data_IF_417301374856
#
_entry.id   IF_417301374856
#
_cell.length_a   1.000
_cell.length_b   1.000
_cell.length_c   1.000
_cell.angle_alpha   90.00
_cell.angle_beta   90.00
_cell.angle_gamma   90.00
#
_symmetry.space_group_name_H-M   'P 1'
#
loop_
_entity.id
_entity.type
_entity.pdbx_description
1 polymer ?
#
# COMPACT_ATOMS: atom_id res chain seq x y z
N UNK A 1 21.15 -11.54 -27.12
CA UNK A 1 20.40 -10.12 -27.75
C UNK A 1 19.82 -9.87 -26.16
N UNK A 2 19.36 -8.74 -25.84
CA UNK A 2 19.35 -8.17 -24.57
C UNK A 2 17.37 -8.11 -24.62
N UNK A 3 16.82 -8.99 -23.34
CA UNK A 3 15.32 -9.09 -23.62
C UNK A 3 14.81 -7.56 -23.67
N UNK A 4 13.70 -6.84 -24.26
CA UNK A 4 13.46 -5.57 -24.17
C UNK A 4 12.08 -5.55 -22.88
N UNK A 5 12.07 -5.07 -22.00
CA UNK A 5 11.56 -4.94 -21.06
C UNK A 5 9.89 -3.35 -21.21
N UNK A 6 9.29 -4.94 -22.01
CA UNK A 6 7.89 -4.26 -22.35
C UNK A 6 7.42 -3.99 -20.87
N UNK A 7 7.59 -2.60 -20.58
CA UNK A 7 6.62 -1.90 -19.56
C UNK A 7 5.28 -2.65 -19.28
N UNK A 8 4.57 -2.63 -18.33
CA UNK A 8 3.41 -3.57 -17.74
C UNK A 8 2.08 -3.27 -18.87
N UNK A 9 2.29 -1.43 -19.06
CA UNK A 9 1.34 -0.90 -19.86
C UNK A 9 1.42 -1.59 -21.46
N UNK A 10 1.92 -1.95 -21.84
CA UNK A 10 2.61 -2.75 -23.60
C UNK A 10 1.53 -3.10 -23.25
N UNK A 11 1.57 -4.41 -22.40
CA UNK A 11 0.90 -5.64 -22.85
C UNK A 11 -0.33 -5.35 -22.65
N UNK A 12 -1.01 -4.40 -21.93
CA UNK A 12 -2.55 -4.00 -21.82
C UNK A 12 -2.76 -3.53 -22.94
N UNK A 13 -2.28 -2.36 -23.33
CA UNK A 13 -2.47 -2.12 -24.77
C UNK A 13 -2.92 -2.62 -25.66
N UNK A 14 -1.66 -3.71 -25.76
CA UNK A 14 -2.01 -4.63 -27.24
C UNK A 14 -3.00 -5.41 -26.97
N UNK A 15 -4.03 -5.54 -26.17
CA UNK A 15 -4.99 -6.18 -25.74
C UNK A 15 -6.16 -5.11 -25.54
N UNK A 16 -6.18 -3.69 -25.96
CA UNK A 16 -7.40 -2.86 -26.32
C UNK A 16 -8.19 -2.95 -27.66
N UNK A 17 -9.11 -4.48 -27.59
CA UNK A 17 -9.71 -4.93 -28.53
C UNK A 17 -9.79 -3.47 -29.42
N UNK A 18 -9.91 -3.79 -31.57
CA UNK A 18 -9.83 -2.65 -32.02
C UNK A 18 -11.91 -2.70 -32.02
N UNK A 19 -11.79 -1.58 -31.40
CA UNK A 19 -13.61 -0.87 -31.54
C UNK A 19 -14.74 -0.83 -33.07
N UNK A 20 -13.77 -1.10 -33.68
CA UNK A 20 -14.15 -1.40 -35.42
C UNK A 20 -14.82 -3.25 -35.12
N UNK A 21 -14.37 -3.74 -34.23
CA UNK A 21 -15.08 -5.20 -35.11
C UNK A 21 -15.95 -5.31 -33.83
N UNK A 22 -16.59 -4.32 -33.72
CA UNK A 22 -18.42 -4.37 -32.70
C UNK A 22 -19.27 -4.15 -33.74
N UNK A 23 -19.91 -5.17 -34.03
CA UNK A 23 -20.87 -5.76 -34.40
C UNK A 23 -22.18 -6.12 -33.70
N UNK A 24 -23.53 -5.34 -33.73
CA UNK A 24 -24.62 -5.34 -32.65
C UNK A 24 -25.38 -6.62 -33.55
N UNK A 25 -25.08 -7.79 -32.90
CA UNK A 25 -25.68 -8.94 -33.40
C UNK A 25 -27.21 -9.15 -32.87
N UNK A 26 -28.20 -8.27 -32.01
CA UNK A 26 -28.42 -8.61 -31.26
C UNK A 26 -30.24 -7.90 -31.69
N UNK A 27 -30.81 -8.73 -32.59
CA UNK A 27 -32.21 -8.44 -32.74
C UNK A 27 -33.61 -8.29 -31.51
N UNK A 28 -33.23 -7.70 -30.84
CA UNK A 28 -34.41 -7.51 -29.88
C UNK A 28 -35.37 -6.94 -29.97
N UNK A 29 -36.83 -7.45 -30.09
CA UNK A 29 -38.03 -6.71 -30.08
C UNK A 29 -38.43 -6.26 -29.06
N UNK A 30 -38.55 -6.56 -27.53
CA UNK A 30 -38.38 -6.07 -26.54
C UNK A 30 -38.01 -4.39 -26.44
N UNK A 31 -39.36 -3.59 -26.46
CA UNK A 31 -38.90 -2.04 -26.03
C UNK A 31 -38.35 -1.52 -24.60
N UNK A 32 -37.85 -2.43 -23.96
CA UNK A 32 -37.06 -1.75 -23.11
C UNK A 32 -35.85 -2.27 -22.86
N UNK A 33 -34.97 -3.12 -23.75
CA UNK A 33 -33.73 -2.81 -24.67
C UNK A 33 -33.08 -2.35 -25.44
N UNK A 34 -32.50 -1.21 -25.39
CA UNK A 34 -31.46 -0.50 -26.36
C UNK A 34 -30.82 -0.38 -26.99
N UNK A 35 -30.09 -1.87 -27.55
CA UNK A 35 -29.00 -2.54 -28.20
C UNK A 35 -28.64 -2.18 -29.84
N UNK A 36 -30.26 -1.58 -30.17
CA UNK A 36 -29.85 -0.96 -31.28
C UNK A 36 -29.48 0.61 -31.23
N UNK A 37 -29.85 1.16 -30.35
CA UNK A 37 -29.36 2.66 -29.91
C UNK A 37 -27.92 3.03 -29.76
N UNK A 38 -26.85 1.67 -29.57
CA UNK A 38 -25.60 1.93 -29.62
C UNK A 38 -24.68 1.77 -30.71
N UNK A 39 -24.26 3.15 -30.98
CA UNK A 39 -23.23 3.34 -31.89
C UNK A 39 -22.07 2.66 -31.50
N UNK A 40 -21.19 2.59 -32.47
CA UNK A 40 -19.29 2.16 -32.38
C UNK A 40 -18.75 3.34 -31.78
N UNK A 41 -19.14 4.04 -31.73
CA UNK A 41 -18.45 5.62 -31.27
C UNK A 41 -18.61 5.44 -29.63
N UNK A 42 -20.20 4.84 -29.50
CA UNK A 42 -20.55 4.61 -27.73
C UNK A 42 -19.39 3.72 -27.28
N UNK A 43 -19.14 2.86 -28.50
CA UNK A 43 -18.18 1.34 -27.52
C UNK A 43 -16.69 1.99 -27.52
N UNK A 44 -16.43 2.84 -28.52
CA UNK A 44 -15.36 3.26 -28.49
C UNK A 44 -15.22 3.86 -27.32
N UNK A 45 -15.91 5.19 -26.70
CA UNK A 45 -15.56 6.19 -25.96
C UNK A 45 -15.64 5.09 -24.64
N UNK A 46 -16.80 3.98 -23.72
CA UNK A 46 -16.73 3.29 -22.81
C UNK A 46 -15.51 2.39 -22.90
N UNK A 47 -15.20 1.89 -23.92
CA UNK A 47 -13.91 1.26 -23.95
C UNK A 47 -12.78 1.96 -23.20
N UNK A 48 -13.01 3.20 -23.90
CA UNK A 48 -11.51 4.26 -23.60
C UNK A 48 -11.98 4.81 -22.02
N UNK A 49 -12.93 4.65 -21.31
CA UNK A 49 -13.40 4.84 -20.11
C UNK A 49 -13.52 3.72 -19.01
N UNK A 50 -13.38 2.93 -19.52
CA UNK A 50 -12.47 1.65 -18.86
C UNK A 50 -11.08 1.04 -18.89
N UNK A 51 -11.05 0.96 -19.62
CA UNK A 51 -9.15 0.87 -19.96
C UNK A 51 -8.23 1.67 -20.18
N UNK A 52 -9.21 3.10 -19.95
CA UNK A 52 -7.73 3.83 -19.47
C UNK A 52 -6.57 3.72 -18.76
N UNK A 53 -6.70 3.26 -17.63
CA UNK A 53 -6.02 2.46 -16.61
C UNK A 53 -5.96 1.11 -16.45
N UNK A 54 -5.28 0.41 -16.90
CA UNK A 54 -4.73 -1.26 -16.38
C UNK A 54 -4.75 -1.99 -15.57
N UNK A 55 -4.98 -1.22 -14.28
CA UNK A 55 -5.02 -1.55 -13.06
C UNK A 55 -6.35 -3.14 -13.00
N UNK A 56 -6.33 -3.82 -12.73
CA UNK A 56 -7.35 -4.56 -12.83
C UNK A 56 -8.82 -4.48 -11.80
N UNK A 57 -8.37 -4.19 -10.69
CA UNK A 57 -9.37 -3.72 -9.69
C UNK A 57 -9.49 -1.90 -10.06
N UNK A 58 -9.20 -1.21 -10.54
CA UNK A 58 -9.63 -0.07 -11.28
C UNK A 58 -10.78 -0.36 -12.80
N UNK A 59 -10.18 -1.68 -13.46
CA UNK A 59 -11.12 -1.92 -14.06
C UNK A 59 -12.22 -2.34 -13.94
N UNK A 60 -12.30 -3.87 -13.03
CA UNK A 60 -13.66 -3.80 -12.20
C UNK A 60 -13.78 -3.02 -11.62
N UNK A 61 -14.01 -1.95 -11.07
CA UNK A 61 -14.94 -0.68 -10.46
C UNK A 61 -15.42 -0.07 -11.37
N UNK A 62 -14.84 0.18 -12.88
CA UNK A 62 -15.27 1.11 -14.13
C UNK A 62 -16.72 0.24 -14.23
N UNK A 63 -16.45 -1.12 -14.94
CA UNK A 63 -17.55 -2.37 -15.27
C UNK A 63 -18.64 -2.12 -14.07
N UNK A 64 -18.02 -2.19 -12.43
CA UNK A 64 -19.41 -2.58 -11.53
C UNK A 64 -19.84 -1.16 -11.42
N UNK A 65 -20.19 -0.04 -11.96
CA UNK A 65 -20.37 1.32 -12.22
C UNK A 65 -21.37 1.48 -13.61
N UNK A 66 -20.50 0.60 -14.55
CA UNK A 66 -22.08 -0.04 -15.46
C UNK A 66 -23.35 -1.10 -15.57
N UNK A 67 -22.82 -1.54 -14.68
CA UNK A 67 -23.82 -2.84 -13.75
C UNK A 67 -25.02 -2.51 -13.13
N UNK A 68 -26.39 -2.90 -13.24
CA UNK A 68 -27.10 -2.49 -11.82
C UNK A 68 -27.65 -4.01 -11.19
N UNK A 69 -27.29 -4.67 -9.59
CA UNK A 69 -27.71 -5.53 -9.26
C UNK A 69 -29.14 -5.50 -8.47
N UNK A 70 -29.99 -6.21 -9.29
CA UNK A 70 -31.18 -6.67 -8.83
C UNK A 70 -31.21 -7.55 -7.98
N UNK A 71 -31.99 -7.29 -6.88
CA UNK A 71 -31.99 -8.54 -6.18
C UNK A 71 -33.80 -9.05 -6.38
N UNK A 72 -33.46 -10.17 -6.22
CA UNK A 72 -35.19 -10.58 -6.15
C UNK A 72 -35.80 -10.55 -5.53
N UNK A 73 -37.30 -9.84 -5.68
CA UNK A 73 -38.52 -9.71 -4.42
C UNK A 73 -38.25 -10.66 -3.83
N UNK A 74 -38.19 -11.15 -2.46
CA UNK A 74 -37.91 -12.30 -2.20
C UNK A 74 -39.61 -12.24 -1.51
N UNK A 75 -40.16 -13.36 -2.26
CA UNK A 75 -41.44 -14.02 -1.71
C UNK A 75 -41.28 -14.17 -0.29
N UNK A 76 -41.67 -13.69 1.05
CA UNK A 76 -41.79 -14.51 2.39
C UNK A 76 -41.99 -15.49 2.28
N UNK A 77 -41.43 -17.08 1.74
CA UNK A 77 -42.17 -18.00 2.15
C UNK A 77 -41.28 -18.57 3.33
N UNK A 78 -41.96 -18.67 4.23
CA UNK A 78 -41.67 -19.60 5.03
C UNK A 78 -41.06 -20.42 5.33
N UNK A 79 -40.37 -20.89 5.51
CA UNK A 79 -39.79 -22.17 6.02
C UNK A 79 -39.16 -22.63 4.61
N UNK A 80 -37.89 -23.00 4.10
CA UNK A 80 -36.66 -24.23 3.90
C UNK A 80 -35.93 -23.27 3.66
N UNK A 81 -34.86 -23.54 5.04
CA UNK A 81 -33.36 -23.20 5.20
C UNK A 81 -32.60 -24.15 4.17
N UNK A 82 -32.65 -24.12 2.73
CA UNK A 82 -31.53 -24.47 1.96
C UNK A 82 -30.92 -23.19 1.66
N UNK A 83 -29.58 -22.97 1.48
CA UNK A 83 -28.53 -21.83 1.46
C UNK A 83 -28.25 -21.71 0.06
N UNK A 84 -29.00 -22.39 -1.26
CA UNK A 84 -29.09 -22.22 -2.25
C UNK A 84 -28.81 -20.53 -2.69
N UNK A 85 -27.67 -20.10 -3.11
CA UNK A 85 -27.38 -18.72 -3.44
C UNK A 85 -28.37 -18.00 -4.24
N UNK A 86 -28.92 -17.40 -3.79
CA UNK A 86 -29.95 -16.69 -4.62
C UNK A 86 -29.31 -16.41 -5.79
N UNK A 87 -29.86 -16.71 -6.96
CA UNK A 87 -29.49 -15.93 -8.36
C UNK A 87 -29.14 -14.25 -8.40
N UNK A 88 -28.31 -14.00 -8.20
CA UNK A 88 -28.51 -12.32 -8.66
C UNK A 88 -28.38 -11.74 -10.18
N UNK A 89 -29.64 -11.24 -10.34
CA UNK A 89 -30.00 -10.46 -11.72
C UNK A 89 -29.32 -9.24 -12.19
N UNK A 90 -28.58 -9.29 -12.96
CA UNK A 90 -27.77 -8.21 -13.38
C UNK A 90 -28.32 -7.47 -14.74
N UNK A 91 -28.63 -5.97 -14.39
CA UNK A 91 -29.09 -5.00 -15.62
C UNK A 91 -27.95 -4.45 -16.15
N UNK A 92 -27.66 -4.46 -17.54
CA UNK A 92 -26.41 -3.62 -17.97
C UNK A 92 -26.23 -2.84 -18.80
N UNK A 93 -25.52 -1.72 -18.35
CA UNK A 93 -25.80 -0.06 -18.70
C UNK A 93 -24.46 0.61 -19.78
N UNK A 94 -25.06 0.87 -21.02
CA UNK A 94 -23.88 1.63 -21.74
C UNK A 94 -24.25 3.00 -21.74
N UNK A 95 -22.98 3.82 -22.14
CA UNK A 95 -23.53 5.23 -22.11
C UNK A 95 -23.31 5.61 -23.31
N UNK A 96 -24.04 6.80 -23.39
CA UNK A 96 -24.48 7.03 -25.45
C UNK A 96 -23.22 8.46 -25.64
N UNK A 97 -23.32 8.90 -26.85
CA UNK A 97 -22.25 10.18 -26.91
C UNK A 97 -22.93 11.29 -26.31
N UNK A 98 -24.24 11.40 -25.71
CA UNK A 98 -25.13 12.29 -24.69
C UNK A 98 -24.88 11.91 -23.34
N UNK A 99 -23.97 11.29 -22.80
CA UNK A 99 -23.97 10.39 -21.73
C UNK A 99 -25.08 9.72 -20.94
N UNK A 100 -26.12 9.88 -21.73
CA UNK A 100 -27.44 9.11 -21.41
C UNK A 100 -27.11 7.57 -20.75
N UNK A 101 -27.59 6.68 -20.04
CA UNK A 101 -27.70 5.35 -19.78
C UNK A 101 -28.87 4.57 -20.92
N UNK A 102 -28.37 3.61 -21.61
CA UNK A 102 -28.40 2.52 -22.34
C UNK A 102 -28.71 1.77 -21.95
N UNK A 103 -29.78 1.37 -21.32
CA UNK A 103 -30.17 -0.64 -20.90
C UNK A 103 -29.84 -1.66 -22.32
N UNK A 104 -28.98 -2.38 -22.07
CA UNK A 104 -28.70 -2.84 -23.02
C UNK A 104 -28.46 -4.74 -22.65
N UNK A 105 -28.84 -6.11 -23.46
CA UNK A 105 -28.76 -7.00 -22.94
C UNK A 105 -26.91 -7.62 -23.13
N UNK A 106 -27.30 -8.38 -22.31
CA UNK A 106 -25.73 -9.35 -21.85
C UNK A 106 -24.87 -9.49 -22.98
N UNK A 107 -25.48 -10.43 -23.96
CA UNK A 107 -24.35 -10.49 -24.99
C UNK A 107 -23.54 -9.21 -25.77
N UNK A 108 -24.72 -8.02 -25.77
CA UNK A 108 -24.12 -6.79 -26.70
C UNK A 108 -22.85 -6.21 -25.08
N UNK A 109 -23.77 -5.85 -23.96
CA UNK A 109 -22.25 -5.47 -23.01
C UNK A 109 -21.24 -6.24 -23.16
N UNK A 110 -21.29 -7.59 -23.41
CA UNK A 110 -20.06 -8.57 -23.20
C UNK A 110 -18.93 -8.40 -24.48
N UNK A 111 -20.02 -8.06 -25.89
CA UNK A 111 -19.34 -8.14 -27.01
C UNK A 111 -18.26 -6.54 -27.01
N UNK A 112 -19.56 -5.64 -26.72
CA UNK A 112 -18.94 -4.32 -26.41
C UNK A 112 -17.64 -4.17 -25.31
N UNK A 113 -17.44 -4.71 -24.29
CA UNK A 113 -16.15 -4.77 -23.46
C UNK A 113 -15.40 -5.70 -23.67
N UNK A 114 -15.42 -6.59 -24.56
CA UNK A 114 -14.69 -7.65 -25.02
C UNK A 114 -13.88 -8.73 -23.34
N UNK A 115 -15.38 -8.55 -22.68
CA UNK A 115 -15.33 -9.41 -21.37
C UNK A 115 -15.71 -10.36 -21.40
N UNK A 116 -14.84 -11.66 -20.38
CA UNK A 116 -16.07 -12.98 -20.69
C UNK A 116 -17.04 -12.18 -19.08
N UNK A 117 -17.74 -13.78 -19.49
CA UNK A 117 -19.02 -13.53 -18.58
C UNK A 117 -19.12 -14.52 -17.11
N UNK A 118 -17.83 -14.92 -17.13
CA UNK A 118 -17.18 -15.02 -15.94
C UNK A 118 -16.63 -13.93 -14.81
N UNK A 119 -16.05 -13.12 -15.52
CA UNK A 119 -15.59 -12.24 -15.22
C UNK A 119 -16.48 -10.85 -14.74
N UNK A 120 -17.71 -10.64 -15.49
CA UNK A 120 -19.19 -9.86 -14.98
C UNK A 120 -19.72 -10.64 -13.78
N UNK A 121 -20.02 -11.49 -14.01
CA UNK A 121 -20.53 -12.58 -13.01
C UNK A 121 -19.70 -12.50 -11.91
N UNK A 122 -18.26 -12.53 -11.72
CA UNK A 122 -17.35 -12.53 -10.52
C UNK A 122 -17.57 -10.57 -10.11
N UNK A 123 -17.72 -9.55 -10.73
CA UNK A 123 -17.77 -8.58 -10.12
C UNK A 123 -19.01 -8.02 -10.04
N UNK A 124 -20.47 -8.54 -10.75
CA UNK A 124 -21.89 -8.36 -9.58
C UNK A 124 -21.69 -9.04 -8.77
N UNK A 125 -21.25 -10.18 -8.68
CA UNK A 125 -21.51 -11.05 -6.98
C UNK A 125 -20.72 -10.06 -5.63
N UNK A 126 -19.27 -9.28 -6.40
CA UNK A 126 -18.68 -8.86 -5.39
C UNK A 126 -19.42 -7.85 -4.97
N UNK A 127 -19.99 -6.76 -6.23
CA UNK A 127 -21.04 -5.52 -6.20
C UNK A 127 -21.98 -5.68 -5.40
N UNK A 128 -23.08 -6.79 -5.13
CA UNK A 128 -23.36 -7.37 -4.69
C UNK A 128 -23.50 -7.89 -2.96
N UNK A 129 -22.41 -8.14 -2.95
CA UNK A 129 -21.41 -8.74 -1.26
C UNK A 129 -21.46 -6.96 -0.87
N UNK A 130 -21.37 -5.47 -1.77
CA UNK A 130 -20.49 -4.67 -1.33
C UNK A 130 -18.90 -4.44 -1.22
N UNK A 131 -18.10 -5.47 -1.62
CA UNK A 131 -16.99 -5.36 -1.80
C UNK A 131 -16.04 -4.55 -2.58
N UNK A 132 -17.05 -4.12 -4.28
CA UNK A 132 -16.67 -2.97 -4.54
C UNK A 132 -17.20 -2.06 -4.30
N UNK A 133 -16.22 -1.52 -4.22
CA UNK A 133 -16.12 -0.07 -3.37
C UNK A 133 -16.37 0.93 -4.86
N UNK A 134 -17.66 1.00 -5.09
CA UNK A 134 -17.58 2.36 -5.80
C UNK A 134 -17.14 3.77 -5.13
N UNK A 135 -16.32 4.27 -5.65
CA UNK A 135 -16.00 5.48 -4.90
C UNK A 135 -17.26 6.53 -4.86
N UNK A 136 -18.24 6.37 -3.83
CA UNK A 136 -19.08 6.96 -3.61
C UNK A 136 -18.71 8.27 -2.29
N UNK A 137 -18.24 9.12 -2.96
CA UNK A 137 -17.28 9.94 -2.71
C UNK A 137 -16.29 9.98 -1.72
N UNK A 138 -15.14 10.57 -2.32
CA UNK A 138 -14.00 10.24 -1.93
C UNK A 138 -13.78 10.36 -0.09
N UNK A 139 -13.40 9.55 0.48
CA UNK A 139 -12.82 9.79 1.85
C UNK A 139 -12.00 10.82 2.33
N UNK A 140 -12.50 11.78 1.88
CA UNK A 140 -11.91 13.05 1.78
C UNK A 140 -10.86 13.30 3.81
N UNK A 141 -11.80 12.67 4.42
CA UNK A 141 -11.43 12.48 5.94
C UNK A 141 -9.99 12.14 5.83
N UNK A 142 -9.93 10.21 5.15
CA UNK A 142 -8.65 9.60 4.79
C UNK A 142 -7.40 10.71 4.44
N UNK A 143 -7.06 11.43 3.40
CA UNK A 143 -6.09 12.60 2.63
C UNK A 143 -6.09 13.08 3.98
N UNK A 144 -6.94 14.10 4.84
CA UNK A 144 -6.78 15.32 5.43
C UNK A 144 -6.13 14.71 6.92
N UNK A 145 -6.91 13.49 6.96
CA UNK A 145 -5.59 12.85 8.33
C UNK A 145 -4.09 12.30 7.79
N UNK A 146 -3.92 12.26 6.43
CA UNK A 146 -2.83 11.52 5.92
C UNK A 146 -1.53 11.86 6.56
N UNK A 147 -1.96 13.36 6.64
CA UNK A 147 -0.41 14.34 6.84
C UNK A 147 -0.71 14.10 8.46
N UNK A 148 -1.42 14.01 9.47
CA UNK A 148 -1.15 14.04 10.75
C UNK A 148 -0.91 13.03 10.93
N UNK A 149 -1.63 11.10 10.68
CA UNK A 149 -0.76 9.94 10.57
C UNK A 149 0.48 9.90 10.24
N UNK A 150 0.56 10.07 9.13
CA UNK A 150 2.27 10.75 8.75
C UNK A 150 2.83 11.10 10.22
N UNK A 151 2.28 12.83 10.77
CA UNK A 151 3.13 13.04 11.80
C UNK A 151 3.17 12.43 12.94
N UNK A 152 1.48 11.62 13.17
CA UNK A 152 1.90 10.25 14.50
C UNK A 152 2.47 9.61 14.02
N UNK A 153 3.09 8.83 13.02
CA UNK A 153 3.85 7.86 12.71
C UNK A 153 5.36 8.37 12.98
N UNK A 154 6.06 9.48 12.22
CA UNK A 154 6.94 10.50 12.80
C UNK A 154 7.41 10.52 14.05
N UNK A 155 6.20 10.83 15.09
CA UNK A 155 6.14 11.02 16.62
C UNK A 155 6.03 9.53 17.12
N UNK A 156 5.81 8.95 16.51
CA UNK A 156 6.53 7.06 17.44
C UNK A 156 7.47 6.55 16.85
N UNK A 157 8.31 7.47 15.70
CA UNK A 157 9.79 6.98 15.45
C UNK A 157 10.86 7.37 16.64
N UNK A 158 10.36 8.43 17.52
CA UNK A 158 10.99 9.55 18.53
C UNK A 158 10.69 8.85 19.74
N UNK A 159 10.51 7.64 20.15
CA UNK A 159 9.86 7.19 21.38
C UNK A 159 10.42 5.67 21.63
N UNK A 160 11.61 5.30 21.65
CA UNK A 160 12.12 4.08 22.15
C UNK A 160 12.98 4.60 23.31
N UNK A 161 12.56 3.87 24.43
CA UNK A 161 13.26 4.06 25.95
C UNK A 161 13.63 2.74 26.24
N UNK A 162 14.75 2.75 26.15
CA UNK A 162 15.41 1.53 26.78
C UNK A 162 15.41 1.76 28.31
N UNK A 163 14.70 1.07 28.88
CA UNK A 163 15.11 0.16 30.40
C UNK A 163 16.46 -0.23 30.52
N UNK A 164 17.53 -0.12 30.45
CA UNK A 164 18.64 -0.87 31.34
C UNK A 164 17.99 -1.40 32.71
N UNK A 165 17.77 -2.72 33.54
CA UNK A 165 17.81 -2.61 34.91
C UNK A 165 19.07 -3.34 35.34
N UNK A 166 19.83 -3.68 35.60
CA UNK A 166 20.60 -3.68 36.17
C UNK A 166 20.39 -4.87 37.69
N UNK A 167 20.30 -6.35 37.36
CA UNK A 167 20.49 -7.27 38.48
C UNK A 167 21.61 -7.86 39.03
N UNK A 168 21.91 -7.68 40.00
CA UNK A 168 23.59 -8.17 40.14
C UNK A 168 24.71 -7.92 38.87
N UNK A 169 25.89 -8.49 38.71
CA UNK A 169 27.02 -8.36 37.87
C UNK A 169 26.25 -8.42 36.15
N UNK A 170 25.06 -8.63 36.10
CA UNK A 170 24.49 -8.86 34.69
C UNK A 170 23.86 -7.46 34.48
N UNK A 171 23.52 -7.07 33.10
CA UNK A 171 22.38 -5.81 32.55
C UNK A 171 21.35 -7.01 32.26
N UNK A 172 20.09 -6.13 32.26
CA UNK A 172 18.75 -6.76 31.90
C UNK A 172 18.43 -5.98 30.30
N UNK A 173 18.68 -6.27 29.23
CA UNK A 173 18.14 -4.81 28.34
C UNK A 173 16.98 -5.82 27.91
N UNK A 174 15.76 -4.81 28.76
CA UNK A 174 14.26 -5.02 28.35
C UNK A 174 13.80 -4.14 27.44
N UNK A 175 13.53 -4.77 25.84
CA UNK A 175 13.41 -3.80 25.05
C UNK A 175 11.57 -4.26 25.47
N UNK A 176 10.83 -3.07 25.90
CA UNK A 176 9.28 -2.90 25.50
C UNK A 176 8.97 -1.49 24.75
N UNK A 177 8.40 -2.27 23.74
CA UNK A 177 7.80 -0.78 22.63
C UNK A 177 6.41 -0.55 23.69
N UNK A 178 6.60 0.72 24.89
CA UNK A 178 5.44 1.44 24.89
C UNK A 178 5.10 2.12 24.07
N UNK A 179 3.76 2.61 23.28
CA UNK A 179 3.55 3.35 22.89
C UNK A 179 2.86 4.93 23.87
N UNK A 180 2.75 5.86 23.53
CA UNK A 180 1.55 6.91 24.04
C UNK A 180 0.54 6.72 23.69
N UNK A 181 -0.73 6.33 24.29
CA UNK A 181 -1.96 6.68 24.15
C UNK A 181 -2.56 7.90 23.77
N UNK A 182 -3.38 8.04 22.84
CA UNK A 182 -4.14 9.88 22.86
C UNK A 182 -4.23 10.09 24.38
N UNK A 183 -4.74 9.18 25.22
CA UNK A 183 -4.81 9.18 26.76
C UNK A 183 -3.96 9.64 27.94
N UNK A 184 -2.00 9.70 27.08
CA UNK A 184 -0.77 9.87 27.84
C UNK A 184 -0.38 8.28 28.94
N UNK A 185 -1.27 7.75 28.55
CA UNK A 185 -1.08 6.47 29.02
C UNK A 185 0.06 6.10 28.11
N UNK A 186 1.08 5.02 28.80
CA UNK A 186 1.95 3.65 28.06
C UNK A 186 1.58 2.40 27.94
N UNK A 187 0.95 2.07 26.74
CA UNK A 187 0.46 0.47 26.62
C UNK A 187 1.80 -0.12 25.77
N UNK A 188 1.89 -1.60 25.94
CA UNK A 188 2.86 -2.64 25.41
C UNK A 188 1.96 -2.83 24.54
N UNK A 189 2.28 -2.61 23.36
CA UNK A 189 1.71 -3.45 21.96
C UNK A 189 2.12 -4.73 21.36
N UNK A 190 2.80 -5.83 22.28
CA UNK A 190 2.96 -6.67 22.25
C UNK A 190 1.56 -7.10 21.94
N UNK A 191 1.27 -7.90 20.85
CA UNK A 191 -0.12 -8.55 20.70
C UNK A 191 -0.32 -9.87 22.22
N UNK A 192 -1.68 -10.01 22.46
CA UNK A 192 -2.15 -10.91 23.59
C UNK A 192 -1.16 -12.32 23.48
N UNK A 193 -0.15 -12.58 24.16
CA UNK A 193 0.36 -14.05 23.70
C UNK A 193 1.65 -14.04 22.78
N UNK A 194 2.05 -13.13 22.52
CA UNK A 194 3.31 -12.99 21.87
C UNK A 194 4.53 -13.34 22.73
N UNK A 195 5.14 -13.93 22.77
CA UNK A 195 6.73 -14.23 23.45
C UNK A 195 7.74 -13.01 23.48
N UNK A 196 8.01 -12.38 24.18
CA UNK A 196 9.42 -11.94 23.38
C UNK A 196 10.51 -12.41 23.49
N UNK A 197 11.19 -12.61 22.53
CA UNK A 197 12.78 -13.29 22.74
C UNK A 197 13.44 -12.12 23.19
N UNK A 198 14.88 -12.33 24.16
CA UNK A 198 15.33 -11.11 24.53
C UNK A 198 16.61 -12.10 23.88
N UNK A 199 17.14 -10.88 23.05
CA UNK A 199 18.91 -11.18 22.64
C UNK A 199 19.77 -10.50 23.07
N UNK A 200 20.51 -11.17 24.15
CA UNK A 200 21.78 -11.01 24.65
C UNK A 200 23.21 -11.00 24.38
N UNK A 201 23.34 -10.38 23.26
CA UNK A 201 24.66 -10.40 22.27
C UNK A 201 25.76 -10.08 23.58
N UNK A 202 26.94 -11.07 23.05
CA UNK A 202 27.99 -10.49 24.08
C UNK A 202 29.14 -9.80 23.70
N UNK A 203 29.00 -10.03 22.55
CA UNK A 203 29.72 -9.25 21.71
C UNK A 203 29.08 -8.31 20.65
N UNK A 204 29.23 -6.92 20.43
CA UNK A 204 28.30 -6.45 19.13
C UNK A 204 29.45 -6.17 17.80
N UNK A 205 29.91 -6.49 17.13
CA UNK A 205 30.66 -6.28 15.88
C UNK A 205 30.53 -4.83 15.50
N UNK A 206 31.58 -3.90 15.42
CA UNK A 206 31.73 -3.01 14.36
C UNK A 206 31.88 -3.21 13.04
N UNK A 207 30.60 -3.24 12.45
CA UNK A 207 30.73 -3.75 10.82
C UNK A 207 30.84 -2.06 10.44
N UNK A 208 30.02 -1.25 10.85
CA UNK A 208 30.53 0.00 10.01
C UNK A 208 31.15 0.72 10.78
N UNK A 209 31.70 2.17 9.85
CA UNK A 209 32.67 2.95 10.51
C UNK A 209 32.60 3.71 11.34
N UNK A 210 32.65 4.28 12.67
CA UNK A 210 31.84 5.02 13.36
C UNK A 210 32.91 6.85 12.78
N UNK A 211 31.96 7.83 12.42
CA UNK A 211 32.03 8.93 12.27
C UNK A 211 32.45 9.94 13.46
N UNK A 212 33.78 10.38 13.50
CA UNK A 212 34.61 11.07 14.11
C UNK A 212 34.09 11.96 15.55
N UNK A 213 32.96 12.79 15.32
CA UNK A 213 32.08 12.96 16.05
C UNK A 213 31.91 12.23 17.27
N UNK A 214 31.19 10.59 17.03
CA UNK A 214 30.72 10.21 18.26
C UNK A 214 31.50 9.72 18.65
N UNK A 215 32.41 9.24 18.84
CA UNK A 215 33.34 8.77 19.94
C UNK A 215 33.62 9.87 20.82
N UNK A 216 33.77 11.03 20.47
CA UNK A 216 33.88 12.52 21.31
C UNK A 216 33.10 12.90 22.08
N UNK A 217 31.83 12.80 22.02
CA UNK A 217 30.28 12.60 22.38
C UNK A 217 30.35 11.79 23.94
N UNK A 218 30.98 10.89 23.05
CA UNK A 218 31.14 9.40 24.24
C UNK A 218 32.16 9.95 25.66
N UNK A 219 32.77 10.25 24.89
CA UNK A 219 34.26 10.62 25.84
C UNK A 219 33.74 11.74 26.55
N UNK A 220 33.03 13.00 25.96
CA UNK A 220 32.69 14.19 27.07
C UNK A 220 31.17 13.29 28.12
N UNK A 221 30.73 12.55 27.38
CA UNK A 221 29.55 12.09 28.24
C UNK A 221 30.15 11.43 29.44
N UNK A 222 30.86 10.81 29.17
CA UNK A 222 31.83 9.62 30.47
C UNK A 222 32.42 10.37 31.23
N UNK A 223 33.02 11.44 31.38
CA UNK A 223 33.63 12.19 31.28
C UNK A 223 32.88 13.27 32.61
N UNK A 224 31.68 13.76 32.08
CA UNK A 224 30.49 14.03 32.95
C UNK A 224 29.61 13.28 33.57
N UNK A 225 29.55 12.24 33.62
CA UNK A 225 28.72 11.31 34.00
C UNK A 225 29.87 10.85 35.66
N UNK A 226 30.91 10.52 35.95
CA UNK A 226 31.96 10.37 37.02
C UNK A 226 33.68 10.59 36.39
N UNK A 227 34.02 10.98 37.78
CA UNK A 227 35.63 11.52 37.29
C UNK A 227 36.15 10.12 37.43
N UNK A 228 36.16 8.86 38.09
CA UNK A 228 36.40 7.96 37.93
C UNK A 228 36.19 6.62 36.73
N UNK A 229 35.55 6.86 35.70
CA UNK A 229 34.47 6.60 34.51
C UNK A 229 35.86 5.43 34.25
N UNK A 230 37.01 5.67 33.95
CA UNK A 230 38.39 5.00 33.83
C UNK A 230 38.84 3.55 34.36
N UNK A 231 38.35 3.80 35.70
CA UNK A 231 38.76 2.21 36.35
C UNK A 231 37.42 1.90 36.23
N UNK A 232 36.41 1.83 35.92
CA UNK A 232 35.19 1.36 36.49
C UNK A 232 34.84 -0.26 35.39
N UNK A 233 35.45 -0.91 35.74
CA UNK A 233 34.80 -2.30 34.43
C UNK A 233 33.61 -2.18 33.77
N UNK A 234 32.42 -1.68 34.13
CA UNK A 234 31.45 -1.30 33.29
C UNK A 234 31.30 -0.93 32.32
N UNK A 235 32.04 0.22 32.00
CA UNK A 235 32.88 0.94 30.85
C UNK A 235 33.38 0.48 29.64
N UNK A 236 34.05 -0.79 30.11
CA UNK A 236 35.41 -1.54 29.14
C UNK A 236 34.93 -1.61 28.26
N UNK A 237 33.60 -1.71 27.56
CA UNK A 237 33.42 -1.77 25.96
C UNK A 237 33.90 -0.30 25.10
N UNK A 238 33.41 1.09 26.34
CA UNK A 238 34.09 1.93 25.96
C UNK A 238 35.26 2.60 25.85
N UNK A 239 35.55 1.98 26.43
CA UNK A 239 37.54 2.06 26.95
C UNK A 239 38.09 1.57 25.66
N UNK A 240 37.59 0.36 25.37
CA UNK A 240 37.86 0.06 24.14
C UNK A 240 38.15 0.55 22.86
N UNK A 241 36.70 0.87 22.56
CA UNK A 241 36.33 1.97 21.72
C UNK A 241 37.03 3.04 21.35
N UNK A 242 37.45 4.18 22.42
CA UNK A 242 38.40 4.88 22.58
C UNK A 242 39.49 4.55 22.07
N UNK A 243 39.93 3.65 22.84
CA UNK A 243 41.52 3.06 22.40
C UNK A 243 41.81 2.32 21.39
N UNK A 244 40.70 2.02 20.55
CA UNK A 244 40.71 1.95 19.32
C UNK A 244 41.18 2.54 18.35
N UNK A 245 40.88 3.80 18.65
CA UNK A 245 41.06 5.19 17.98
C UNK A 245 42.62 5.26 18.67
N UNK A 246 43.47 5.61 19.68
CA UNK A 246 44.46 6.29 19.69
C UNK A 246 45.80 5.29 19.10
N UNK A 247 45.41 3.92 18.94
CA UNK A 247 46.84 3.63 18.14
C UNK A 247 46.01 4.02 16.87
N UNK A 248 46.21 5.05 15.56
CA UNK A 248 46.35 5.63 14.24
C UNK A 248 46.59 4.00 13.44
N UNK A 249 46.38 2.35 13.16
CA UNK A 249 46.53 1.86 12.18
C UNK A 249 46.85 3.10 11.05
N UNK A 250 47.83 2.97 10.60
CA UNK A 250 48.65 3.87 9.81
C UNK A 250 47.65 3.57 8.19
N UNK A 251 46.87 3.85 7.99
CA UNK A 251 46.30 4.15 6.73
C UNK A 251 46.04 5.20 6.47
N UNK A 252 46.32 5.32 4.94
CA UNK A 252 46.73 5.83 4.06
C UNK A 252 45.28 6.99 3.86
N UNK A 253 45.99 8.36 3.99
CA UNK A 253 44.12 9.58 3.94
C UNK A 253 43.59 9.34 2.86
N UNK A 254 42.58 7.99 2.75
CA UNK A 254 41.48 8.64 1.74
C UNK A 254 41.04 9.95 1.73
N UNK A 255 41.35 10.96 0.48
CA UNK A 255 41.14 12.17 0.21
C UNK A 255 39.84 11.93 -0.15
N UNK A 256 38.96 12.61 0.54
CA UNK A 256 37.54 13.27 -0.03
C UNK A 256 37.28 13.73 -1.46
N UNK A 257 37.32 13.09 -2.55
CA UNK A 257 37.31 13.98 -3.76
C UNK A 257 35.78 15.13 -3.67
N UNK A 258 36.65 16.63 -3.56
CA UNK A 258 35.65 17.73 -3.40
C UNK A 258 34.90 17.78 -4.62
N UNK A 259 33.26 18.32 -4.16
CA UNK A 259 32.10 17.94 -4.69
C UNK A 259 32.42 20.03 -5.59
N UNK A 260 32.78 19.85 -7.09
CA UNK A 260 32.47 21.01 -7.34
C UNK A 260 31.42 21.16 -8.40
N UNK A 261 30.34 22.16 -7.01
CA UNK A 261 29.22 23.61 -7.20
C UNK A 261 29.33 23.82 -8.33
N UNK A 262 28.42 23.75 -9.60
CA UNK A 262 28.52 24.22 -10.85
C UNK A 262 27.43 24.79 -10.55
N UNK A 263 27.56 26.94 -10.24
CA UNK A 263 26.52 27.46 -10.65
C UNK A 263 26.21 27.79 -12.05
N UNK A 264 24.40 27.30 -12.39
CA UNK A 264 24.50 27.74 -13.75
C UNK A 264 23.00 28.85 -13.77
N UNK A 265 23.40 29.83 -13.84
CA UNK A 265 22.75 31.46 -13.78
C UNK A 265 22.40 31.14 -15.59
N UNK A 266 21.06 30.69 -15.67
CA UNK A 266 19.95 30.92 -16.73
C UNK A 266 19.46 32.73 -16.71
N UNK A 267 20.03 32.98 -18.04
CA UNK A 267 19.30 34.34 -18.53
C UNK A 267 18.01 34.14 -19.41
#
# INVERSE_FOLDING_TARGET
MPKQDLSPLSIYMNHMPNAEDFEVKCKHLKTALQCHEVSTEDVKRVREFVYRQPVKTIIDNKIAHLIEVKHPKTKKSEETLTNKGQAIRLDYFLRNINSEKLLVCQKTFLTALKISQRNILTIGKKKAEGQIIARRGGDRRSKKYEQQKNSKISGMQEVKRVHLKRVREKCLTKLEVFCRTDDKKYQNYLKRGAKLEIYQPKQIELRNSIKKIKPENVETLLKNYQEDWEDNETFAWYKNLLNERRHPTGGEEETCPESDDVDQEHS
#
